data_IF_921299714877
#
_entry.id   IF_921299714877
#
_cell.length_a   1.000
_cell.length_b   1.000
_cell.length_c   1.000
_cell.angle_alpha   90.00
_cell.angle_beta   90.00
_cell.angle_gamma   90.00
#
_symmetry.space_group_name_H-M   'P 1'
#
loop_
_entity.id
_entity.type
_entity.pdbx_description
1 polymer ?
#
# COMPACT_ATOMS: atom_id res chain seq x y z
N UNK A 1 -6.10 -23.94 -4.31
CA UNK A 1 -5.62 -22.60 -5.48
C UNK A 1 -6.04 -21.71 -3.71
N UNK A 2 -4.66 -21.10 -3.45
CA UNK A 2 -4.84 -19.84 -2.29
C UNK A 2 -6.12 -18.89 -2.22
N UNK A 3 -6.52 -18.70 -1.03
CA UNK A 3 -7.80 -17.68 -1.24
C UNK A 3 -7.42 -16.29 -2.25
N UNK A 4 -8.18 -16.12 -3.39
CA UNK A 4 -7.78 -14.81 -4.27
C UNK A 4 -8.16 -13.97 -3.06
N UNK A 5 -8.97 -13.91 -2.33
CA UNK A 5 -9.80 -12.75 -1.28
C UNK A 5 -8.87 -12.03 -0.26
N UNK A 6 -7.58 -12.97 0.10
CA UNK A 6 -6.57 -12.96 0.96
C UNK A 6 -5.19 -12.70 0.74
N UNK A 7 -4.65 -11.20 0.22
CA UNK A 7 -3.37 -10.54 0.05
C UNK A 7 -2.53 -10.58 1.65
N UNK A 8 -1.58 -11.19 1.39
CA UNK A 8 -0.24 -11.05 2.43
C UNK A 8 0.71 -10.49 2.41
N UNK A 9 0.72 -9.00 2.64
CA UNK A 9 2.21 -8.47 2.57
C UNK A 9 3.09 -8.59 3.50
N UNK A 10 4.20 -9.36 3.09
CA UNK A 10 5.72 -9.80 3.97
C UNK A 10 6.79 -8.77 3.45
N UNK A 11 7.50 -8.45 4.91
CA UNK A 11 9.17 -8.17 4.39
C UNK A 11 9.71 -9.30 4.29
N UNK A 12 10.77 -9.06 3.63
CA UNK A 12 12.31 -10.40 3.41
C UNK A 12 13.26 -9.39 3.60
N UNK A 13 14.19 -9.77 4.79
CA UNK A 13 15.56 -8.93 4.49
C UNK A 13 16.59 -10.19 4.62
N UNK A 14 17.65 -9.85 3.86
CA UNK A 14 18.69 -10.98 4.39
C UNK A 14 19.76 -9.88 5.69
N UNK A 15 19.90 -10.79 6.52
CA UNK A 15 20.79 -10.12 7.82
C UNK A 15 21.79 -10.43 7.94
N UNK A 16 22.61 -10.86 6.75
CA UNK A 16 24.21 -11.59 6.16
C UNK A 16 23.86 -12.65 6.31
N UNK A 17 23.21 -13.76 7.06
CA UNK A 17 23.38 -14.84 7.25
C UNK A 17 21.98 -16.00 6.60
N UNK A 18 21.01 -15.53 6.91
CA UNK A 18 19.98 -15.94 6.35
C UNK A 18 18.47 -14.73 6.39
N UNK A 19 17.52 -15.32 5.21
CA UNK A 19 16.42 -14.36 4.75
C UNK A 19 15.29 -14.64 5.83
N UNK A 20 15.36 -13.52 6.71
CA UNK A 20 14.02 -13.13 7.83
C UNK A 20 12.90 -12.67 6.44
N UNK A 21 11.92 -13.67 7.08
CA UNK A 21 10.45 -13.16 6.62
C UNK A 21 9.34 -12.97 7.11
N UNK A 22 8.86 -12.07 7.48
CA UNK A 22 8.13 -11.52 8.56
C UNK A 22 6.28 -10.97 7.75
N UNK A 23 5.27 -11.27 8.05
CA UNK A 23 4.07 -11.01 7.61
C UNK A 23 3.94 -9.54 8.31
N UNK A 24 3.84 -8.57 7.14
CA UNK A 24 3.70 -7.12 7.97
C UNK A 24 2.03 -7.01 8.31
N UNK A 25 0.69 -7.59 7.39
CA UNK A 25 -0.15 -7.10 7.83
C UNK A 25 -1.00 -7.87 6.58
N UNK A 26 -2.27 -8.25 6.77
CA UNK A 26 -3.11 -8.57 6.14
C UNK A 26 -3.65 -7.24 4.74
N UNK A 27 -3.47 -7.65 3.81
CA UNK A 27 -3.30 -6.85 2.57
C UNK A 27 -4.77 -6.69 2.11
N UNK A 28 -5.86 -7.60 2.37
CA UNK A 28 -7.03 -7.60 2.45
C UNK A 28 -7.07 -8.31 0.83
N UNK A 29 -8.05 -8.31 -0.04
CA UNK A 29 -8.56 -8.94 -1.32
C UNK A 29 -8.00 -7.53 -2.29
N UNK A 30 -8.33 -7.91 -3.88
CA UNK A 30 -8.25 -6.85 -4.78
C UNK A 30 -8.98 -5.42 -4.43
N UNK A 31 -8.74 -4.09 -4.92
CA UNK A 31 -8.91 -3.18 -4.89
C UNK A 31 -9.94 -2.87 -5.88
N UNK A 32 -10.09 -3.19 -7.37
CA UNK A 32 -10.90 -2.72 -8.15
C UNK A 32 -12.42 -3.42 -7.84
N UNK A 33 -13.43 -2.01 -8.11
CA UNK A 33 -14.98 -2.66 -7.78
C UNK A 33 -15.54 -2.94 -8.92
N UNK A 34 -15.42 -4.55 -9.31
CA UNK A 34 -16.05 -4.86 -10.12
C UNK A 34 -17.73 -4.79 -9.72
N UNK A 35 -18.80 -4.49 -11.01
CA UNK A 35 -20.33 -3.75 -10.44
C UNK A 35 -21.08 -5.58 -10.47
N UNK A 36 -22.16 -5.36 -9.15
CA UNK A 36 -22.74 -6.36 -9.38
C UNK A 36 -23.26 -7.23 -10.88
N UNK A 37 -23.17 -8.62 -10.39
CA UNK A 37 -23.35 -9.95 -11.56
C UNK A 37 -22.51 -9.81 -12.39
N UNK A 38 -21.38 -8.91 -12.39
CA UNK A 38 -19.95 -9.45 -13.07
C UNK A 38 -18.89 -9.65 -12.08
N UNK A 39 -17.49 -10.64 -12.64
CA UNK A 39 -16.49 -11.66 -12.19
C UNK A 39 -15.80 -10.55 -11.76
N UNK A 40 -14.90 -9.97 -11.22
CA UNK A 40 -13.88 -9.45 -10.77
C UNK A 40 -12.77 -10.36 -11.72
N UNK A 41 -11.99 -9.52 -12.73
CA UNK A 41 -11.03 -10.38 -13.73
C UNK A 41 -9.60 -9.91 -13.11
N UNK A 42 -9.17 -8.90 -11.81
CA UNK A 42 -7.97 -8.48 -11.20
C UNK A 42 -8.41 -8.80 -10.37
N UNK A 43 -8.27 -9.76 -9.66
CA UNK A 43 -8.50 -10.88 -8.35
C UNK A 43 -6.92 -10.55 -7.87
N UNK A 44 -5.22 -10.69 -8.36
CA UNK A 44 -4.83 -10.60 -8.10
C UNK A 44 -3.95 -8.79 -7.75
N UNK A 45 -4.98 -7.54 -8.14
CA UNK A 45 -4.58 -6.38 -7.90
C UNK A 45 -4.94 -6.21 -6.64
N UNK A 46 -3.62 -6.35 -5.23
CA UNK A 46 -3.41 -5.77 -4.21
C UNK A 46 -3.56 -3.90 -4.33
N UNK A 47 -3.95 -3.60 -2.96
CA UNK A 47 -3.24 -2.23 -2.59
C UNK A 47 -2.01 -1.96 -3.15
N UNK A 48 -1.56 -2.80 -2.51
CA UNK A 48 -0.17 -2.56 -2.67
C UNK A 48 0.75 -2.06 -1.76
N UNK A 49 2.00 -2.15 -1.84
CA UNK A 49 3.18 -2.24 -0.70
C UNK A 49 4.39 -1.74 -1.12
N UNK A 50 5.23 -0.63 -0.89
CA UNK A 50 6.11 -0.25 -1.38
C UNK A 50 7.49 -0.58 -0.45
N UNK A 51 8.82 -0.58 -0.47
CA UNK A 51 9.63 0.05 0.80
C UNK A 51 10.52 1.06 -0.12
N UNK A 52 10.70 2.14 0.88
CA UNK A 52 11.43 3.72 1.02
C UNK A 52 12.76 3.00 0.25
N UNK A 53 13.00 3.57 -1.30
CA UNK A 53 14.64 3.51 -1.77
C UNK A 53 15.75 4.22 -0.84
N UNK A 54 15.49 4.77 -0.02
CA UNK A 54 16.70 5.48 0.67
C UNK A 54 17.08 4.65 1.98
N UNK A 55 15.42 4.20 2.94
CA UNK A 55 15.37 3.61 3.89
C UNK A 55 14.72 2.06 4.20
N UNK A 56 15.08 1.17 3.56
CA UNK A 56 13.87 -0.15 3.82
C UNK A 56 13.72 -0.49 4.73
N UNK A 57 13.77 0.18 6.00
CA UNK A 57 13.65 -0.57 7.35
C UNK A 57 12.14 0.26 7.37
N UNK A 58 11.42 1.73 6.41
CA UNK A 58 10.39 1.92 6.61
C UNK A 58 9.73 1.56 4.54
N UNK A 59 8.38 1.31 5.03
CA UNK A 59 7.26 0.30 4.40
C UNK A 59 6.10 1.38 3.69
N UNK A 60 5.65 1.83 2.61
CA UNK A 60 4.44 2.22 2.44
C UNK A 60 3.51 1.34 2.23
N UNK A 61 2.25 0.68 2.75
CA UNK A 61 1.22 -0.04 2.12
C UNK A 61 -0.16 0.59 2.24
N UNK A 62 -0.98 -0.14 1.03
CA UNK A 62 -2.45 0.21 1.11
C UNK A 62 -2.70 -0.91 1.87
N UNK A 63 -4.28 -0.54 2.66
CA UNK A 63 -5.12 -2.14 3.05
C UNK A 63 -6.11 -1.55 3.05
N UNK A 64 -7.54 -2.35 3.37
CA UNK A 64 -8.80 -1.81 3.57
C UNK A 64 -8.92 -1.47 4.95
N UNK A 65 -9.24 -0.34 5.41
CA UNK A 65 -10.37 -0.14 6.75
C UNK A 65 -11.38 0.16 6.69
N UNK A 66 -12.56 -0.94 7.07
CA UNK A 66 -13.85 -0.14 7.00
C UNK A 66 -13.88 -0.51 5.74
N UNK A 67 -13.24 -1.12 5.04
CA UNK A 67 -14.01 -1.41 3.12
C UNK A 67 -13.63 -0.59 2.36
N UNK A 68 -12.91 0.89 2.91
CA UNK A 68 -11.93 1.53 2.18
C UNK A 68 -10.67 1.22 2.32
N UNK A 69 -9.46 1.12 0.82
CA UNK A 69 -8.55 1.41 1.26
C UNK A 69 -7.34 2.81 1.56
N UNK A 70 -6.58 2.28 2.61
CA UNK A 70 -6.02 3.21 3.25
C UNK A 70 -4.71 3.59 3.59
N UNK A 71 -3.94 4.27 3.27
CA UNK A 71 -2.20 4.44 3.19
C UNK A 71 -1.41 4.25 4.58
N UNK A 72 -0.89 3.32 5.31
CA UNK A 72 -0.04 3.45 6.33
C UNK A 72 1.46 3.20 6.04
N UNK A 73 1.93 3.95 6.93
CA UNK A 73 3.46 4.18 6.63
C UNK A 73 3.67 3.47 7.98
N UNK A 74 4.98 2.56 8.02
CA UNK A 74 5.38 1.32 9.21
C UNK A 74 6.99 1.37 8.83
N UNK A 75 7.49 1.28 10.26
CA UNK A 75 8.56 1.24 10.57
C UNK A 75 8.89 0.40 11.63
N UNK A 76 10.09 -0.61 11.08
CA UNK A 76 10.86 -1.52 11.97
C UNK A 76 12.38 -0.66 12.77
N UNK A 77 13.22 -1.18 13.32
CA UNK A 77 14.32 -1.60 14.03
C UNK A 77 14.81 -2.65 14.05
N UNK A 78 13.91 -3.68 14.17
CA UNK A 78 14.23 -5.01 14.20
C UNK A 78 13.90 -6.13 12.79
N UNK A 79 14.40 -5.28 11.54
CA UNK A 79 14.44 -6.37 10.37
C UNK A 79 12.94 -6.90 10.32
N UNK A 80 11.70 -6.33 10.63
CA UNK A 80 10.55 -6.77 10.54
C UNK A 80 9.79 -7.39 11.60
N UNK A 81 10.38 -7.59 12.47
CA UNK A 81 9.56 -8.67 14.00
C UNK A 81 8.83 -7.53 14.53
N UNK A 82 9.23 -6.71 14.22
CA UNK A 82 7.82 -5.48 14.76
C UNK A 82 7.97 -3.86 14.01
N UNK A 83 6.96 -3.27 14.16
CA UNK A 83 6.28 -2.74 13.58
C UNK A 83 5.73 -1.26 14.32
N UNK A 84 6.35 -0.02 13.94
CA UNK A 84 5.79 1.33 14.44
C UNK A 84 4.85 1.74 12.99
N UNK A 85 3.46 1.78 13.49
CA UNK A 85 2.43 2.63 12.14
C UNK A 85 2.44 3.62 12.23
N UNK A 86 2.07 4.47 11.38
CA UNK A 86 1.30 5.90 11.25
C UNK A 86 0.57 5.71 10.12
N UNK A 87 -0.79 6.38 10.50
CA UNK A 87 -1.67 6.00 9.00
C UNK A 87 -1.76 7.81 8.21
N UNK A 88 -1.22 7.62 6.54
CA UNK A 88 -1.13 8.58 5.96
C UNK A 88 -2.62 9.05 5.58
N UNK A 89 -3.41 7.97 5.35
CA UNK A 89 -4.50 8.28 4.73
C UNK A 89 -5.67 7.81 5.94
N UNK A 90 -6.68 8.27 6.26
CA UNK A 90 -7.86 7.81 7.03
C UNK A 90 -9.01 8.52 7.04
N UNK A 91 -9.93 7.47 7.00
CA UNK A 91 -11.76 7.93 7.33
C UNK A 91 -11.66 8.46 5.82
N UNK A 92 -11.34 7.84 4.35
CA UNK A 92 -11.36 8.22 3.41
C UNK A 92 -12.59 7.73 2.84
N UNK A 93 -13.00 8.76 1.78
CA UNK A 93 -14.31 8.28 1.02
C UNK A 93 -13.97 7.26 -0.14
N UNK A 94 -12.79 7.75 -0.67
CA UNK A 94 -12.34 6.60 -2.05
C UNK A 94 -11.15 6.07 -1.25
N UNK A 95 -10.89 4.89 -2.23
CA UNK A 95 -9.70 3.69 -1.93
C UNK A 95 -8.38 4.70 -2.46
N UNK A 96 -7.50 4.74 -1.57
CA UNK A 96 -6.22 5.27 -1.57
C UNK A 96 -5.29 3.78 -1.26
N UNK A 97 -4.89 3.89 -2.92
CA UNK A 97 -3.96 2.40 -3.21
C UNK A 97 -2.56 2.92 -4.14
N UNK A 98 -1.63 1.72 -4.32
CA UNK A 98 -0.47 1.97 -5.05
C UNK A 98 0.82 2.53 -3.98
N UNK A 99 1.11 2.87 -3.21
CA UNK A 99 1.99 3.94 -2.71
C UNK A 99 2.90 3.39 -3.66
N UNK A 100 4.39 4.47 -3.66
CA UNK A 100 5.04 4.91 -4.92
C UNK A 100 5.76 5.81 -4.28
N UNK A 101 7.18 5.59 -3.47
CA UNK A 101 8.48 6.61 -3.23
C UNK A 101 9.04 7.35 -4.15
N UNK A 102 8.93 8.34 -4.49
CA UNK A 102 9.87 9.26 -5.48
C UNK A 102 11.34 8.90 -5.17
N UNK A 103 11.78 9.09 -5.92
CA UNK A 103 13.21 9.05 -5.94
C UNK A 103 14.14 10.08 -5.82
N UNK A 104 15.45 10.20 -5.07
CA UNK A 104 15.90 10.71 -4.93
C UNK A 104 15.30 12.48 -4.49
N UNK A 105 14.30 12.40 -3.22
CA UNK A 105 14.02 12.83 -2.36
C UNK A 105 14.73 13.66 -1.55
N UNK A 106 15.12 14.49 -1.55
CA UNK A 106 15.98 15.16 -0.17
C UNK A 106 15.85 14.63 1.08
N UNK A 107 16.77 14.28 2.17
CA UNK A 107 16.52 14.16 3.41
C UNK A 107 15.77 15.10 3.98
N UNK A 108 14.96 14.57 4.51
CA UNK A 108 13.44 15.81 5.27
C UNK A 108 12.79 16.38 4.18
N UNK A 109 13.15 16.08 3.23
CA UNK A 109 12.02 17.08 2.19
C UNK A 109 10.70 16.10 1.45
N UNK A 110 9.51 16.90 1.20
CA UNK A 110 8.37 16.33 1.18
C UNK A 110 7.56 16.53 -0.20
N UNK A 111 6.86 15.31 -0.88
CA UNK A 111 6.25 14.24 -0.55
C UNK A 111 6.88 12.86 -0.55
N UNK A 112 7.14 12.51 0.58
CA UNK A 112 7.30 11.21 0.77
C UNK A 112 6.70 9.85 -0.24
N UNK A 113 5.60 9.93 -0.14
CA UNK A 113 5.19 9.28 -0.94
C UNK A 113 3.79 9.60 -1.73
N UNK A 114 3.44 9.18 -2.64
CA UNK A 114 2.48 9.19 -4.13
C UNK A 114 1.50 8.14 -4.17
N UNK A 115 0.78 8.68 -4.32
CA UNK A 115 -0.60 7.18 -4.21
C UNK A 115 -1.94 7.53 -5.25
N UNK A 116 -2.66 6.61 -5.39
CA UNK A 116 -3.72 6.60 -6.83
C UNK A 116 -4.77 6.89 -5.46
N UNK A 117 -5.69 7.78 -6.16
CA UNK A 117 -6.63 7.95 -5.29
C UNK A 117 -8.09 7.95 -6.17
N UNK A 118 -8.66 6.58 -6.13
CA UNK A 118 -9.95 6.04 -6.74
C UNK A 118 -11.16 6.03 -6.57
N UNK A 119 -11.57 7.47 -7.33
CA UNK A 119 -13.35 7.92 -7.00
C UNK A 119 -13.58 6.65 -7.68
N UNK A 120 -13.73 6.03 -8.70
CA UNK A 120 -14.05 4.97 -9.72
C UNK A 120 -12.52 4.23 -10.02
N UNK A 121 -12.93 2.74 -9.62
CA UNK A 121 -11.75 2.47 -10.83
C UNK A 121 -12.63 0.56 -10.49
N UNK A 122 -13.07 0.26 -11.91
CA UNK A 122 -13.61 -1.29 -12.54
C UNK A 122 -12.14 -1.53 -13.01
N UNK A 123 -11.46 -1.17 -14.16
CA UNK A 123 -10.83 -2.04 -14.85
C UNK A 123 -9.71 -0.93 -15.23
N UNK A 124 -8.46 -1.16 -15.50
CA UNK A 124 -7.53 -0.67 -16.21
C UNK A 124 -7.81 0.40 -17.25
N UNK A 125 -8.75 -0.07 -17.73
CA UNK A 125 -9.72 0.57 -19.06
C UNK A 125 -11.08 1.38 -18.73
N UNK A 126 -11.05 1.61 -17.29
CA UNK A 126 -12.55 2.00 -16.90
C UNK A 126 -12.36 2.61 -15.12
N UNK A 127 -11.54 3.74 -15.21
CA UNK A 127 -11.25 4.28 -14.48
C UNK A 127 -11.75 5.66 -14.11
N UNK A 128 -11.40 6.17 -12.91
CA UNK A 128 -11.30 7.76 -12.69
C UNK A 128 -10.65 7.92 -11.10
N UNK A 129 -9.48 8.59 -11.39
CA UNK A 129 -8.52 7.97 -10.55
C UNK A 129 -7.15 9.55 -10.74
N UNK A 130 -7.10 9.83 -9.23
CA UNK A 130 -6.10 10.81 -9.13
C UNK A 130 -4.70 10.85 -8.60
N UNK A 131 -3.62 11.03 -8.81
CA UNK A 131 -2.56 10.95 -8.03
C UNK A 131 -2.51 11.75 -6.99
N UNK A 132 -1.99 11.26 -5.88
CA UNK A 132 -2.23 12.37 -4.46
C UNK A 132 -0.53 12.15 -3.88
N UNK A 133 -0.50 12.75 -2.83
CA UNK A 133 0.52 13.06 -1.82
C UNK A 133 0.87 13.51 -0.88
N UNK A 134 2.05 13.02 0.10
CA UNK A 134 1.39 13.65 1.72
C UNK A 134 1.77 14.93 1.93
N UNK A 135 1.65 16.27 1.03
CA UNK A 135 2.11 17.47 0.80
C UNK A 135 1.54 18.21 2.16
N UNK A 136 2.14 18.45 3.09
CA UNK A 136 1.45 19.63 4.23
C UNK A 136 0.60 20.51 3.46
N UNK A 137 -0.53 21.04 3.80
CA UNK A 137 -1.47 21.86 3.78
C UNK A 137 -0.97 23.05 3.89
N UNK A 138 -0.54 24.11 3.11
CA UNK A 138 0.34 25.49 3.38
C UNK A 138 -0.96 26.25 3.87
#
# INVERSE_FOLDING_TARGET
>A
LADSTDHRYHYARWDGTVWQDHEIVPGGKWFPRTPPGHREREIHYSGGVVLDHEDPDVVYLSRPVNGVFEIERRETMDLGFTWKSQWITNQSKYDNVRPFVPWFTPEGAKPHVLWMNNYRYVHYSDYQTDIRMDIPIL
#
